data_IF_013796762728
#
_entry.id   IF_013796762728
#
_cell.length_a   1.000
_cell.length_b   1.000
_cell.length_c   1.000
_cell.angle_alpha   90.00
_cell.angle_beta   90.00
_cell.angle_gamma   90.00
#
_symmetry.space_group_name_H-M   'P 1'
#
loop_
_entity.id
_entity.type
_entity.pdbx_description
1 polymer ?
#
# COMPACT_ATOMS: atom_id res chain seq x y z
N UNK A 1 19.03 -0.75 -29.23
CA UNK A 1 19.55 0.55 -28.49
C UNK A 1 18.75 1.43 -28.78
N UNK A 2 18.02 1.90 -28.25
CA UNK A 2 17.19 3.36 -28.16
C UNK A 2 18.52 4.43 -28.26
N UNK A 3 18.25 4.92 -29.28
CA UNK A 3 19.24 5.86 -29.89
C UNK A 3 18.59 7.40 -29.89
N UNK A 4 17.66 7.66 -29.42
CA UNK A 4 17.42 8.91 -28.99
C UNK A 4 16.56 9.19 -27.79
N UNK A 5 17.13 10.22 -27.38
CA UNK A 5 16.65 10.61 -25.93
C UNK A 5 14.97 10.85 -25.68
N UNK A 6 14.53 10.99 -24.35
CA UNK A 6 13.44 10.83 -23.60
C UNK A 6 12.52 12.26 -23.41
N UNK A 7 11.81 12.50 -23.32
CA UNK A 7 11.06 13.52 -23.13
C UNK A 7 10.38 13.30 -21.43
N UNK A 8 10.40 14.27 -21.19
CA UNK A 8 9.53 14.22 -19.58
C UNK A 8 8.71 15.41 -19.15
N UNK A 9 7.40 15.20 -18.74
CA UNK A 9 6.26 16.03 -18.45
C UNK A 9 5.87 15.93 -16.67
N UNK A 10 6.01 16.68 -16.41
CA UNK A 10 6.28 17.04 -15.23
C UNK A 10 4.44 17.74 -14.87
N UNK A 11 3.33 17.04 -13.83
CA UNK A 11 2.10 17.52 -13.60
C UNK A 11 2.00 17.70 -12.33
N UNK A 12 0.70 18.77 -11.67
CA UNK A 12 1.02 19.45 -10.52
C UNK A 12 -0.73 19.06 -10.10
N UNK A 13 -1.35 18.48 -10.85
CA UNK A 13 -2.89 18.16 -10.62
C UNK A 13 -2.72 16.72 -11.65
N UNK A 14 -3.58 16.10 -10.77
CA UNK A 14 -4.39 14.86 -11.44
C UNK A 14 -5.03 14.96 -12.66
N UNK A 15 -5.83 16.62 -12.88
CA UNK A 15 -6.61 16.51 -13.71
C UNK A 15 -5.56 16.58 -15.37
N UNK A 16 -4.42 16.80 -14.80
CA UNK A 16 -3.79 16.95 -16.01
C UNK A 16 -3.27 15.65 -16.40
N UNK A 17 -3.06 14.24 -15.96
CA UNK A 17 -2.69 13.24 -16.08
C UNK A 17 -3.09 12.84 -18.20
N UNK A 18 -2.60 11.88 -18.16
CA UNK A 18 -2.86 11.71 -19.91
C UNK A 18 -3.88 10.66 -19.43
N UNK A 19 -4.49 10.31 -21.29
CA UNK A 19 -5.26 9.34 -20.94
C UNK A 19 -4.98 7.64 -21.07
N UNK A 20 -3.10 8.01 -20.81
CA UNK A 20 -2.21 6.20 -21.21
C UNK A 20 -1.71 6.21 -19.17
N UNK A 21 -2.44 6.87 -18.33
CA UNK A 21 -2.20 6.67 -17.13
C UNK A 21 -3.18 6.10 -16.87
N UNK A 22 -2.69 4.52 -16.33
CA UNK A 22 -3.74 3.65 -16.47
C UNK A 22 -4.68 3.57 -15.29
N UNK A 23 -5.41 2.93 -15.27
CA UNK A 23 -6.15 2.75 -13.42
C UNK A 23 -6.47 0.80 -13.01
N UNK A 24 -6.97 0.38 -13.13
CA UNK A 24 -6.50 -0.87 -12.32
C UNK A 24 -7.28 -2.28 -13.35
N UNK A 25 -8.33 -1.81 -13.89
CA UNK A 25 -8.83 -2.87 -14.89
C UNK A 25 -8.07 -2.43 -16.46
N UNK A 26 -6.83 -1.93 -16.50
CA UNK A 26 -5.92 -1.44 -17.72
C UNK A 26 -5.20 -2.94 -18.42
N UNK A 27 -5.44 -3.30 -19.37
CA UNK A 27 -4.96 -4.50 -20.17
C UNK A 27 -4.03 -4.17 -21.66
N UNK A 28 -3.58 -2.54 -21.08
CA UNK A 28 -2.66 -2.36 -22.66
C UNK A 28 -1.16 -2.79 -22.87
N UNK A 29 -0.94 -3.41 -21.34
CA UNK A 29 0.63 -4.17 -21.07
C UNK A 29 1.55 -3.60 -20.57
N UNK A 30 0.95 -2.18 -20.00
CA UNK A 30 1.68 -1.88 -18.54
C UNK A 30 2.20 -2.47 -17.18
N UNK A 31 2.91 -2.44 -16.77
CA UNK A 31 2.67 -3.25 -15.71
C UNK A 31 3.37 -2.05 -14.19
N UNK A 32 1.93 -2.24 -13.14
CA UNK A 32 1.82 -1.57 -11.81
C UNK A 32 1.53 -2.05 -10.96
N UNK A 33 1.30 -1.71 -9.74
CA UNK A 33 0.23 -1.87 -8.55
C UNK A 33 -0.90 -0.94 -8.75
N UNK A 34 -1.65 -1.08 -8.00
CA UNK A 34 -3.37 -0.54 -8.02
C UNK A 34 -2.29 1.07 -6.75
N UNK A 35 -1.35 1.26 -6.24
CA UNK A 35 -0.87 2.34 -5.54
C UNK A 35 -0.22 3.43 -6.66
N UNK A 36 -0.06 2.66 -7.87
CA UNK A 36 -0.14 3.90 -8.66
C UNK A 36 -0.74 4.44 -9.97
N UNK A 37 -2.65 3.40 -9.69
CA UNK A 37 -3.62 4.06 -10.40
C UNK A 37 -4.14 5.38 -10.51
N UNK A 38 -4.33 6.26 -11.41
CA UNK A 38 -5.24 7.14 -12.04
C UNK A 38 -6.31 7.03 -10.43
N UNK A 39 -7.08 6.40 -9.90
CA UNK A 39 -7.92 6.35 -9.20
C UNK A 39 -7.76 6.73 -7.64
N UNK A 40 -6.41 5.87 -7.85
CA UNK A 40 -5.59 5.70 -6.34
C UNK A 40 -4.88 6.99 -5.99
N UNK A 41 -4.26 7.59 -7.16
CA UNK A 41 -3.64 8.87 -6.99
C UNK A 41 -4.61 10.20 -6.64
N UNK A 42 -5.87 9.82 -7.19
CA UNK A 42 -6.46 10.75 -7.29
C UNK A 42 -7.68 10.82 -5.81
N UNK A 43 -7.71 9.83 -5.23
CA UNK A 43 -8.12 9.20 -3.85
C UNK A 43 -6.87 10.32 -2.94
N UNK A 44 -5.87 10.14 -3.13
CA UNK A 44 -4.98 10.79 -2.50
C UNK A 44 -4.47 11.99 -2.26
N UNK A 45 -5.02 12.78 -3.55
CA UNK A 45 -4.62 14.02 -3.93
C UNK A 45 -6.25 14.89 -3.04
N UNK A 46 -7.21 14.13 -3.26
CA UNK A 46 -8.24 14.72 -3.05
C UNK A 46 -8.01 14.48 -1.25
N UNK A 47 -7.24 14.05 -0.31
CA UNK A 47 -7.44 13.75 0.98
C UNK A 47 -5.99 14.22 1.84
N UNK A 48 -4.66 13.43 1.39
CA UNK A 48 -3.42 13.66 2.21
C UNK A 48 -2.36 14.63 0.92
N UNK A 49 -2.87 14.86 -0.17
CA UNK A 49 -2.90 16.00 -1.22
C UNK A 49 -2.91 17.11 -0.74
N UNK A 50 -3.92 17.58 -0.12
CA UNK A 50 -4.93 18.61 0.39
C UNK A 50 -3.73 19.20 1.57
N UNK A 51 -2.77 18.45 2.52
CA UNK A 51 -2.31 18.64 3.52
C UNK A 51 -1.33 20.13 2.96
N UNK A 52 -0.97 20.90 4.24
CA UNK A 52 -0.09 22.19 3.69
C UNK A 52 1.29 21.76 3.40
N UNK A 53 1.97 22.14 2.65
CA UNK A 53 2.98 21.98 1.99
C UNK A 53 3.43 20.47 1.21
N UNK A 54 2.25 19.90 1.00
CA UNK A 54 2.33 18.88 -0.29
C UNK A 54 1.97 19.45 -1.28
N UNK A 55 3.04 18.96 -2.81
CA UNK A 55 2.51 19.28 -3.99
C UNK A 55 2.85 17.73 -5.03
N UNK A 56 1.89 17.71 -5.64
CA UNK A 56 1.88 16.84 -6.80
C UNK A 56 3.05 17.09 -7.26
N UNK A 57 3.76 15.91 -8.38
CA UNK A 57 4.66 15.68 -8.92
C UNK A 57 4.63 14.66 -10.23
N UNK A 58 3.40 14.71 -10.57
CA UNK A 58 3.36 13.76 -11.33
C UNK A 58 3.99 13.55 -12.79
N UNK A 59 4.74 12.54 -13.04
CA UNK A 59 6.22 12.21 -13.70
C UNK A 59 5.56 11.47 -15.28
N UNK A 60 5.65 11.81 -16.66
CA UNK A 60 5.45 11.18 -17.65
C UNK A 60 6.56 11.04 -18.62
N UNK A 61 7.13 9.99 -18.35
CA UNK A 61 8.29 9.79 -19.48
C UNK A 61 8.05 9.14 -20.23
N UNK A 62 8.61 9.51 -21.84
CA UNK A 62 8.53 9.54 -23.10
C UNK A 62 9.22 8.67 -24.29
N UNK A 63 9.01 8.40 -24.72
CA UNK A 63 10.15 8.89 -26.13
C UNK A 63 9.69 10.01 -26.81
N UNK A 64 11.28 10.55 -27.70
CA UNK A 64 10.28 11.60 -28.32
C UNK A 64 9.17 11.65 -29.67
N UNK A 65 8.92 10.31 -30.21
CA UNK A 65 7.78 10.11 -30.94
C UNK A 65 6.26 10.00 -29.73
N UNK A 66 6.51 10.05 -28.82
CA UNK A 66 4.83 10.23 -27.76
C UNK A 66 5.29 8.77 -27.29
N UNK A 67 6.10 7.39 -27.61
CA UNK A 67 5.17 6.35 -26.81
C UNK A 67 5.98 6.32 -25.41
N UNK A 68 4.94 6.29 -24.24
CA UNK A 68 4.86 5.81 -23.02
C UNK A 68 6.65 5.16 -22.87
N UNK A 69 7.27 5.27 -21.68
CA UNK A 69 8.24 4.88 -21.30
C UNK A 69 8.11 4.25 -19.58
N UNK A 70 8.18 5.41 -18.49
CA UNK A 70 7.36 5.01 -17.02
C UNK A 70 6.86 6.47 -16.68
N UNK A 71 5.76 6.06 -15.89
CA UNK A 71 5.02 7.33 -15.30
C UNK A 71 5.36 6.99 -13.53
N UNK A 72 5.66 7.96 -12.64
CA UNK A 72 5.66 7.97 -11.79
C UNK A 72 4.79 9.07 -10.97
N UNK A 73 4.27 8.39 -10.14
CA UNK A 73 2.93 9.55 -9.08
C UNK A 73 3.96 9.80 -7.98
N UNK A 74 4.95 10.97 -8.17
CA UNK A 74 5.51 11.41 -7.12
C UNK A 74 5.06 12.71 -6.19
N UNK A 75 5.32 13.15 -4.99
CA UNK A 75 4.94 14.47 -4.64
C UNK A 75 6.11 14.73 -3.68
N UNK A 76 6.01 16.10 -3.67
CA UNK A 76 6.81 16.66 -2.55
C UNK A 76 6.03 16.71 -1.20
N UNK A 77 6.72 16.49 -0.50
CA UNK A 77 6.04 17.00 1.19
C UNK A 77 7.38 17.01 2.15
N UNK A 78 6.89 17.30 3.34
CA UNK A 78 7.82 18.27 4.34
C UNK A 78 7.88 17.07 5.42
N UNK A 79 9.31 17.17 6.10
CA UNK A 79 9.74 16.42 6.81
C UNK A 79 10.63 16.75 7.39
N UNK A 80 10.33 17.57 8.93
CA UNK A 80 11.21 17.93 9.54
C UNK A 80 11.80 19.00 8.99
N UNK A 81 10.87 20.07 8.35
CA UNK A 81 11.15 21.42 7.68
C UNK A 81 11.66 20.93 6.17
N UNK A 82 12.10 19.83 6.14
CA UNK A 82 12.82 19.63 4.52
C UNK A 82 12.02 18.90 3.71
N UNK A 83 12.22 19.29 2.00
CA UNK A 83 11.07 18.62 1.26
C UNK A 83 11.41 17.89 0.70
N UNK A 84 10.65 16.76 0.55
CA UNK A 84 11.35 15.59 0.46
C UNK A 84 10.43 14.83 -1.08
N UNK A 85 11.25 14.64 -1.97
CA UNK A 85 10.47 14.28 -3.54
C UNK A 85 10.34 12.67 -2.77
N UNK A 86 9.09 12.06 -2.97
CA UNK A 86 9.01 10.67 -2.99
C UNK A 86 7.80 10.25 -4.16
N UNK A 87 7.78 9.26 -3.78
CA UNK A 87 6.35 8.13 -4.31
C UNK A 87 5.29 8.71 -3.69
N UNK A 88 3.78 8.68 -3.76
CA UNK A 88 2.57 8.89 -3.13
C UNK A 88 2.60 7.82 -2.26
N UNK A 89 2.47 7.82 -1.55
CA UNK A 89 2.44 6.64 -0.27
C UNK A 89 1.71 7.06 1.24
N UNK A 90 1.99 8.16 2.10
CA UNK A 90 1.35 8.12 3.57
C UNK A 90 0.73 6.73 3.97
N UNK A 91 1.72 5.76 3.98
CA UNK A 91 1.44 4.55 4.74
C UNK A 91 0.28 4.17 4.02
N UNK A 92 -0.60 4.20 2.91
CA UNK A 92 -1.25 3.99 1.99
C UNK A 92 -1.04 2.95 0.99
N UNK A 93 0.03 2.96 0.47
CA UNK A 93 1.10 2.25 -0.43
C UNK A 93 2.00 1.17 0.24
N UNK A 94 2.02 0.18 -0.57
CA UNK A 94 2.56 -1.25 0.08
C UNK A 94 3.76 -1.10 -1.12
N UNK A 95 3.79 -0.84 -1.71
CA UNK A 95 4.36 -0.57 -3.27
C UNK A 95 4.75 0.62 -3.87
N UNK A 96 5.77 0.84 -4.12
CA UNK A 96 5.93 2.10 -4.67
C UNK A 96 7.13 1.96 -5.95
N UNK A 97 6.42 2.09 -6.97
CA UNK A 97 7.48 2.14 -8.36
C UNK A 97 7.00 2.78 -9.73
N UNK A 98 7.55 3.01 -10.32
CA UNK A 98 7.12 3.57 -11.70
C UNK A 98 6.11 2.15 -12.77
N UNK A 99 5.44 3.49 -12.70
CA UNK A 99 4.79 2.20 -14.02
C UNK A 99 5.42 1.75 -15.24
N UNK A 100 5.37 0.85 -15.28
CA UNK A 100 6.64 0.08 -16.45
C UNK A 100 6.10 0.10 -17.76
N UNK A 101 6.09 0.90 -18.82
CA UNK A 101 5.15 0.63 -20.03
C UNK A 101 6.58 -0.53 -20.78
N UNK A 102 6.05 -1.48 -22.23
CA UNK A 102 6.37 -2.30 -23.01
C UNK A 102 8.04 -1.89 -23.50
N UNK A 103 7.39 -0.30 -23.63
CA UNK A 103 9.07 0.21 -24.70
C UNK A 103 9.85 0.48 -23.34
N UNK A 104 9.34 0.43 -22.24
CA UNK A 104 10.64 0.57 -21.03
C UNK A 104 11.25 -0.77 -20.12
N UNK A 105 10.42 -1.98 -20.93
CA UNK A 105 11.22 -3.56 -20.95
C UNK A 105 12.71 -3.58 -20.43
N UNK A 106 13.21 -2.90 -21.91
CA UNK A 106 14.63 -3.01 -22.10
C UNK A 106 15.28 -1.75 -21.91
N UNK A 107 14.95 -0.79 -21.07
CA UNK A 107 16.06 -0.16 -20.44
C UNK A 107 17.54 -0.57 -19.54
N UNK A 108 18.43 -0.21 -20.45
CA UNK A 108 19.87 -0.33 -19.82
C UNK A 108 20.10 0.36 -18.89
N UNK A 109 20.59 0.08 -17.73
CA UNK A 109 21.07 0.57 -16.50
C UNK A 109 21.57 2.00 -15.93
N UNK A 110 22.31 2.60 -17.51
CA UNK A 110 22.87 3.50 -17.61
C UNK A 110 22.04 4.41 -18.27
N UNK A 111 20.37 3.98 -19.09
CA UNK A 111 19.46 4.89 -19.80
C UNK A 111 18.84 5.20 -18.58
N UNK A 112 18.84 3.98 -17.24
CA UNK A 112 17.41 4.44 -16.33
C UNK A 112 18.05 5.22 -16.06
N UNK A 113 19.39 5.30 -15.63
CA UNK A 113 19.89 6.63 -14.37
C UNK A 113 19.80 7.80 -15.03
N UNK A 114 20.49 7.74 -16.35
CA UNK A 114 19.31 9.32 -16.94
C UNK A 114 18.30 10.07 -17.15
N UNK A 115 17.67 8.85 -17.14
CA UNK A 115 16.32 9.11 -16.88
C UNK A 115 16.13 9.47 -15.62
N UNK A 116 16.38 9.00 -14.67
CA UNK A 116 15.66 9.70 -12.92
C UNK A 116 16.77 10.85 -12.68
N UNK A 117 18.04 10.83 -13.05
CA UNK A 117 18.67 12.09 -12.75
C UNK A 117 17.58 13.08 -13.49
N UNK A 118 17.03 12.83 -15.55
CA UNK A 118 16.38 13.84 -15.53
C UNK A 118 14.85 13.84 -14.91
N UNK A 119 14.40 13.14 -14.68
CA UNK A 119 13.26 13.06 -13.75
C UNK A 119 13.59 14.07 -12.06
N UNK A 120 14.67 13.44 -11.48
CA UNK A 120 15.02 14.27 -9.93
C UNK A 120 15.08 16.37 -10.69
N UNK A 121 15.69 16.47 -12.03
CA UNK A 121 16.13 17.53 -12.09
C UNK A 121 14.71 18.39 -12.48
N UNK A 122 13.83 18.04 -13.30
CA UNK A 122 12.65 18.34 -13.45
C UNK A 122 11.89 18.46 -12.24
N UNK A 123 11.91 18.07 -11.41
CA UNK A 123 11.49 18.14 -10.39
C UNK A 123 11.38 19.52 -9.22
N UNK A 124 9.92 20.09 -9.30
CA UNK A 124 10.29 20.80 -8.25
C UNK A 124 11.48 20.97 -6.99
N UNK A 125 11.87 22.19 -6.96
CA UNK A 125 12.87 22.36 -5.47
C UNK A 125 12.59 21.46 -4.46
N UNK A 126 13.73 20.67 -4.54
CA UNK A 126 13.44 19.70 -3.05
C UNK A 126 15.00 19.42 -2.44
N UNK A 127 14.77 18.94 -1.15
CA UNK A 127 16.46 19.01 0.02
C UNK A 127 16.62 17.13 -0.08
N UNK A 128 15.50 16.02 -0.31
CA UNK A 128 16.14 15.01 -0.01
C UNK A 128 15.29 14.41 -1.32
N UNK A 129 15.55 13.32 -1.90
CA UNK A 129 14.49 11.96 -2.68
C UNK A 129 14.93 10.81 -1.87
N UNK A 130 13.62 10.82 -1.93
CA UNK A 130 13.27 9.00 -0.72
C UNK A 130 11.99 8.17 -1.29
N UNK A 131 13.12 7.58 -2.35
CA UNK A 131 11.92 6.69 -3.09
C UNK A 131 11.88 5.23 -1.99
N UNK A 132 11.12 4.80 -1.89
CA UNK A 132 10.97 4.20 -0.87
C UNK A 132 10.22 2.66 -0.65
N UNK A 133 10.23 1.72 -0.63
CA UNK A 133 9.01 0.24 -0.58
C UNK A 133 9.18 -0.03 -2.13
N UNK A 134 9.82 0.24 -3.16
CA UNK A 134 10.56 -0.39 -4.44
C UNK A 134 10.72 -2.08 -4.13
N UNK A 135 9.95 -2.96 -4.90
CA UNK A 135 10.33 -4.37 -5.03
C UNK A 135 11.32 -4.28 -6.48
N UNK A 136 11.62 -5.67 -6.60
CA UNK A 136 12.50 -5.63 -7.78
C UNK A 136 11.68 -6.57 -9.25
N UNK A 137 10.20 -6.89 -9.04
CA UNK A 137 9.73 -6.87 -10.21
C UNK A 137 8.65 -6.04 -9.96
N UNK A 138 7.86 -5.46 -11.16
CA UNK A 138 6.60 -5.41 -10.85
C UNK A 138 5.91 -6.43 -12.10
N UNK A 139 4.94 -6.47 -11.35
CA UNK A 139 4.59 -7.90 -12.21
C UNK A 139 5.31 -8.47 -12.51
N UNK A 140 5.29 -9.12 -13.99
CA UNK A 140 6.38 -9.68 -14.84
C UNK A 140 8.01 -8.81 -15.32
N UNK A 141 7.54 -7.77 -15.69
CA UNK A 141 8.91 -7.19 -15.52
C UNK A 141 9.48 -6.20 -14.59
N UNK A 142 10.73 -6.05 -14.75
CA UNK A 142 12.05 -5.53 -13.56
C UNK A 142 11.38 -4.27 -13.13
N UNK A 143 11.56 -4.09 -12.23
CA UNK A 143 12.01 -2.69 -11.73
C UNK A 143 13.09 -1.85 -12.34
N UNK A 144 12.82 -0.71 -13.02
CA UNK A 144 14.28 -0.32 -13.90
C UNK A 144 14.90 0.80 -12.84
N UNK A 145 14.02 0.75 -11.48
CA UNK A 145 14.90 1.50 -10.71
C UNK A 145 15.86 0.82 -9.63
N UNK A 146 15.12 -0.57 -9.29
CA UNK A 146 15.61 -1.09 -8.53
C UNK A 146 17.29 -1.12 -8.65
N UNK A 147 18.15 -1.56 -9.14
CA UNK A 147 19.10 -1.55 -9.12
C UNK A 147 20.13 -0.08 -9.16
N UNK A 148 19.37 0.65 -9.15
CA UNK A 148 19.70 2.41 -8.30
C UNK A 148 19.61 2.52 -7.23
N UNK A 149 18.98 1.79 -6.37
CA UNK A 149 18.47 1.57 -4.60
C UNK A 149 19.68 1.63 -4.13
N UNK A 150 19.75 2.41 -3.03
CA UNK A 150 21.16 1.91 -2.39
C UNK A 150 20.98 1.74 -0.63
N UNK A 151 19.66 1.21 -0.59
CA UNK A 151 19.38 0.87 0.57
C UNK A 151 18.51 -0.49 0.62
N UNK A 152 18.85 -0.85 1.76
CA UNK A 152 17.38 -1.89 1.96
C UNK A 152 16.39 -0.80 2.70
N UNK A 153 15.04 -1.33 2.39
CA UNK A 153 13.87 -0.74 3.16
C UNK A 153 13.85 -1.49 4.91
N UNK A 154 13.02 -0.65 5.46
CA UNK A 154 12.90 -0.83 6.80
C UNK A 154 11.77 -2.40 7.17
N UNK A 155 11.48 -2.69 6.17
CA UNK A 155 10.68 -3.94 6.21
C UNK A 155 10.34 -4.63 4.60
N UNK A 156 9.69 -6.03 4.75
CA UNK A 156 10.14 -6.05 3.42
C UNK A 156 8.42 -6.61 3.11
N UNK A 157 7.72 -6.91 2.08
CA UNK A 157 6.21 -7.47 1.78
C UNK A 157 6.18 -9.17 2.25
N UNK A 158 5.42 -9.32 2.25
CA UNK A 158 4.69 -11.39 2.48
C UNK A 158 3.44 -11.26 2.21
N UNK A 159 3.78 -12.45 1.11
CA UNK A 159 2.98 -13.35 0.19
C UNK A 159 2.23 -14.88 0.75
N UNK A 160 1.10 -15.17 0.38
CA UNK A 160 0.63 -16.60 0.12
C UNK A 160 1.11 -16.76 -1.72
N UNK A 161 1.36 -17.92 -2.01
CA UNK A 161 1.49 -18.30 -4.04
C UNK A 161 -0.25 -19.15 -3.92
N UNK A 162 -1.21 -18.71 -4.27
CA UNK A 162 -2.21 -19.28 -4.17
C UNK A 162 -2.33 -20.66 -5.54
N UNK A 163 -1.27 -20.54 -6.14
CA UNK A 163 -0.72 -21.55 -7.38
C UNK A 163 -0.47 -22.80 -6.48
N UNK A 164 -0.81 -23.03 -5.67
CA UNK A 164 -0.18 -24.52 -5.23
C UNK A 164 -1.51 -25.09 -4.08
N UNK A 165 -1.83 -26.39 -4.52
CA UNK A 165 -2.87 -27.43 -3.92
C UNK A 165 -3.49 -26.92 -2.51
N UNK A 166 -4.70 -26.55 -2.20
CA UNK A 166 -5.44 -25.81 -0.52
C UNK A 166 -4.75 -26.81 0.38
N UNK A 167 -4.84 -27.82 0.56
CA UNK A 167 -4.42 -28.51 1.42
C UNK A 167 -2.72 -27.72 1.93
N UNK A 168 -1.96 -27.61 1.09
CA UNK A 168 -0.37 -27.30 0.68
C UNK A 168 -0.41 -25.82 1.69
N UNK A 169 -1.40 -24.81 1.06
CA UNK A 169 -1.38 -23.69 1.32
C UNK A 169 -1.85 -23.48 2.92
N UNK A 170 -2.66 -24.47 3.37
CA UNK A 170 -3.62 -24.67 5.07
C UNK A 170 -2.44 -25.24 5.47
N UNK A 171 -1.65 -26.37 5.25
CA UNK A 171 -1.01 -26.85 5.72
C UNK A 171 0.83 -26.13 6.64
N UNK A 172 0.61 -24.86 5.36
CA UNK A 172 1.68 -23.63 5.67
C UNK A 172 1.25 -22.80 7.08
N UNK A 173 -0.17 -22.43 7.05
CA UNK A 173 -0.81 -22.04 8.12
C UNK A 173 0.01 -22.52 9.26
N UNK A 174 -0.05 -20.69 10.12
CA UNK A 174 0.05 -21.25 11.76
C UNK A 174 -1.03 -21.84 12.66
N UNK A 175 -1.43 -22.40 13.41
CA UNK A 175 -2.61 -22.70 14.23
C UNK A 175 -3.86 -23.43 13.40
N UNK A 176 -3.43 -23.88 12.20
CA UNK A 176 -4.37 -23.68 10.92
C UNK A 176 -6.06 -24.77 11.97
N UNK A 177 -5.37 -25.79 12.12
CA UNK A 177 -6.65 -26.63 13.17
C UNK A 177 -7.53 -25.67 14.03
N UNK A 178 -6.36 -24.70 14.78
CA UNK A 178 -7.71 -24.26 15.88
C UNK A 178 -8.45 -23.26 14.85
N UNK A 179 -7.99 -22.31 13.79
CA UNK A 179 -8.73 -21.21 12.66
C UNK A 179 -9.87 -22.09 11.64
N UNK A 180 -9.81 -23.17 11.71
CA UNK A 180 -10.83 -24.07 11.11
C UNK A 180 -11.97 -24.44 12.02
N UNK A 181 -11.56 -24.36 13.49
CA UNK A 181 -12.43 -25.01 14.20
C UNK A 181 -13.17 -23.85 14.53
N UNK A 182 -12.82 -22.67 14.45
CA UNK A 182 -13.43 -21.46 15.00
C UNK A 182 -14.56 -20.98 13.90
N UNK A 183 -13.85 -21.10 12.79
CA UNK A 183 -15.16 -21.10 11.30
C UNK A 183 -16.19 -21.90 11.74
N UNK A 184 -15.73 -23.52 11.71
CA UNK A 184 -16.85 -24.18 11.83
C UNK A 184 -17.89 -23.89 12.79
N UNK A 185 -17.27 -23.53 14.44
CA UNK A 185 -18.16 -22.93 15.13
C UNK A 185 -19.08 -21.40 14.92
N UNK A 186 -18.76 -20.86 13.71
CA UNK A 186 -19.43 -19.34 13.12
C UNK A 186 -20.21 -20.07 12.27
N UNK A 187 -19.84 -21.01 11.37
CA UNK A 187 -21.16 -21.66 10.12
C UNK A 187 -21.94 -22.29 11.08
N UNK A 188 -22.18 -22.94 12.39
CA UNK A 188 -23.29 -23.36 12.67
C UNK A 188 -24.19 -22.11 13.18
N UNK A 189 -23.64 -21.27 13.58
CA UNK A 189 -24.56 -19.94 14.27
C UNK A 189 -25.33 -19.08 12.81
N UNK A 190 -26.72 -19.33 13.13
CA UNK A 190 -27.69 -18.69 12.13
C UNK A 190 -27.41 -17.03 11.76
N UNK A 191 -27.38 -17.37 10.26
CA UNK A 191 -26.90 -16.29 9.36
C UNK A 191 -25.48 -15.99 9.59
N UNK A 192 -24.50 -16.69 9.60
CA UNK A 192 -23.20 -16.48 9.46
C UNK A 192 -22.96 -16.60 8.25
N UNK A 193 -22.04 -15.43 7.47
CA UNK A 193 -21.72 -15.44 6.15
C UNK A 193 -20.53 -14.88 5.32
N UNK A 194 -20.02 -15.04 4.63
CA UNK A 194 -18.80 -14.50 4.15
C UNK A 194 -19.38 -14.13 2.69
N UNK A 195 -19.13 -12.54 2.76
CA UNK A 195 -19.71 -11.63 1.56
C UNK A 195 -18.66 -10.99 0.71
N UNK A 196 -18.91 -10.45 -0.71
CA UNK A 196 -17.82 -9.72 -0.93
C UNK A 196 -18.37 -8.61 -1.41
N UNK A 197 -19.01 -7.01 -0.94
CA UNK A 197 -19.51 -6.14 -1.31
C UNK A 197 -19.41 -5.68 -3.19
N UNK A 198 -20.33 -6.23 -3.64
CA UNK A 198 -20.81 -6.06 -5.04
C UNK A 198 -21.58 -4.69 -5.47
N UNK A 199 -22.33 -4.34 -4.60
CA UNK A 199 -22.97 -2.77 -4.80
C UNK A 199 -22.44 -1.66 -4.08
N UNK A 200 -22.79 -0.54 -4.55
CA UNK A 200 -22.23 0.67 -3.78
C UNK A 200 -22.72 0.93 -2.50
N UNK A 201 -24.03 -0.16 -2.40
CA UNK A 201 -24.68 0.54 -0.81
C UNK A 201 -24.21 -0.60 0.16
N UNK A 202 -23.83 -1.77 -0.49
CA UNK A 202 -22.92 -2.90 0.60
C UNK A 202 -21.54 -2.59 0.83
N UNK A 203 -21.13 -1.82 -0.20
CA UNK A 203 -19.35 -1.53 -0.18
C UNK A 203 -19.56 -0.27 0.91
N UNK A 204 -20.20 0.71 0.66
CA UNK A 204 -20.48 1.81 1.97
C UNK A 204 -20.68 1.42 3.54
N UNK A 205 -22.19 -0.01 3.24
CA UNK A 205 -22.13 -0.85 4.51
C UNK A 205 -20.97 -1.28 5.30
N UNK A 206 -20.03 -2.01 4.82
CA UNK A 206 -19.01 -2.33 4.95
C UNK A 206 -17.63 -1.61 5.40
N UNK A 207 -17.64 -0.60 4.90
CA UNK A 207 -16.63 0.52 5.05
C UNK A 207 -17.01 1.09 6.09
N UNK A 208 -18.37 1.46 6.71
CA UNK A 208 -18.50 2.19 7.58
C UNK A 208 -17.87 1.50 9.06
N UNK A 209 -18.45 0.09 8.47
CA UNK A 209 -17.60 -1.00 9.96
C UNK A 209 -16.57 -0.92 9.82
N UNK A 210 -16.19 -1.31 9.00
CA UNK A 210 -14.83 -1.37 9.00
C UNK A 210 -13.75 -0.02 9.76
N UNK A 211 -14.41 1.57 9.02
CA UNK A 211 -14.00 2.52 9.80
C UNK A 211 -14.10 2.28 11.32
N UNK A 212 -15.26 1.94 11.94
CA UNK A 212 -15.86 1.73 13.48
C UNK A 212 -14.76 0.81 14.05
N UNK A 213 -14.54 -0.40 13.27
CA UNK A 213 -13.64 -1.29 14.35
C UNK A 213 -12.33 -0.96 13.92
N UNK A 214 -11.72 -0.21 13.26
CA UNK A 214 -10.57 0.21 12.80
C UNK A 214 -10.23 1.40 14.39
N UNK A 215 -11.10 2.37 14.61
CA UNK A 215 -11.36 3.73 15.20
C UNK A 215 -10.94 2.82 16.69
N UNK A 216 -12.11 1.78 17.05
CA UNK A 216 -11.53 1.17 18.07
C UNK A 216 -10.36 0.42 18.47
N UNK A 217 -9.89 -0.06 17.31
CA UNK A 217 -8.52 -0.46 17.74
C UNK A 217 -7.42 0.66 17.69
N UNK A 218 -7.65 1.43 16.98
CA UNK A 218 -6.58 2.51 17.84
C UNK A 218 -6.85 3.68 18.85
N UNK A 219 -8.19 3.06 19.30
CA UNK A 219 -8.75 3.61 21.01
C UNK A 219 -7.52 2.73 21.96
N UNK A 220 -7.79 1.19 21.68
CA UNK A 220 -7.53 0.11 22.22
C UNK A 220 -5.65 -0.04 22.24
N UNK A 221 -5.60 0.03 21.48
CA UNK A 221 -3.70 -0.01 21.07
C UNK A 221 -3.34 1.18 21.25
N UNK A 222 -3.95 2.54 21.73
CA UNK A 222 -3.28 3.90 22.14
C UNK A 222 -2.25 4.11 20.81
N UNK A 223 -2.90 4.18 19.54
CA UNK A 223 -1.79 4.38 18.43
C UNK A 223 -3.07 5.92 17.37
N UNK A 224 -2.60 6.85 17.33
CA UNK A 224 -3.51 8.13 16.76
C UNK A 224 -4.40 7.11 15.31
N UNK A 225 -5.57 6.93 15.64
CA UNK A 225 -6.47 6.98 14.71
C UNK A 225 -6.74 7.96 13.35
N UNK A 226 -8.26 7.80 13.21
CA UNK A 226 -8.70 8.84 12.32
C UNK A 226 -9.19 10.22 12.98
N UNK A 227 -9.39 10.11 14.12
CA UNK A 227 -9.73 11.22 15.05
C UNK A 227 -8.25 11.99 15.30
N UNK A 228 -7.43 11.70 15.27
CA UNK A 228 -5.71 12.73 14.90
C UNK A 228 -5.61 12.65 13.76
N UNK A 229 -5.65 12.00 12.54
CA UNK A 229 -5.43 11.89 11.47
C UNK A 229 -6.99 11.80 10.14
N UNK A 230 -7.73 12.68 10.31
CA UNK A 230 -8.67 12.76 9.70
C UNK A 230 -8.93 11.99 7.98
N UNK A 231 -7.89 12.91 7.32
CA UNK A 231 -7.15 12.24 6.60
C UNK A 231 -7.23 11.17 5.45
N UNK A 232 -6.80 10.16 7.03
CA UNK A 232 -6.68 8.66 6.26
C UNK A 232 -8.14 8.03 6.31
N UNK A 233 -9.07 8.68 7.09
CA UNK A 233 -10.10 7.93 6.83
C UNK A 233 -11.07 8.87 5.56
N UNK A 234 -11.00 9.62 5.08
CA UNK A 234 -11.37 9.86 4.31
C UNK A 234 -10.67 9.53 2.29
N UNK A 235 -9.44 8.91 2.93
CA UNK A 235 -8.75 8.39 1.75
C UNK A 235 -9.33 7.29 2.05
N UNK A 236 -9.99 5.92 2.59
CA UNK A 236 -10.87 5.05 2.25
C UNK A 236 -12.36 5.53 1.67
N UNK A 237 -13.11 6.16 2.65
CA UNK A 237 -13.92 6.82 1.76
C UNK A 237 -14.08 7.38 0.33
N UNK A 238 -12.64 8.33 0.41
CA UNK A 238 -12.42 8.40 -1.22
C UNK A 238 -12.47 7.64 -2.21
N UNK A 239 -11.23 6.57 -1.81
CA UNK A 239 -10.50 5.56 -2.85
C UNK A 239 -11.80 4.06 -2.65
N UNK A 240 -12.30 3.78 -1.76
CA UNK A 240 -13.72 3.09 -2.20
C UNK A 240 -14.11 2.62 -3.55
N UNK A 241 -14.97 3.82 -3.72
CA UNK A 241 -15.64 3.60 -4.84
C UNK A 241 -15.16 3.81 -6.30
N UNK A 242 -13.73 4.87 -6.31
CA UNK A 242 -13.17 5.33 -7.31
C UNK A 242 -12.36 3.62 -8.11
N UNK A 243 -11.37 3.14 -6.70
CA UNK A 243 -11.38 1.78 -7.14
C UNK A 243 -12.08 0.90 -7.65
N UNK A 244 -13.52 0.56 -7.03
CA UNK A 244 -14.45 0.15 -7.43
C UNK A 244 -15.12 0.23 -9.06
N UNK A 245 -14.98 1.26 -9.31
CA UNK A 245 -15.61 1.35 -10.66
C UNK A 245 -14.65 1.16 -11.52
N UNK A 246 -13.55 0.67 -11.42
CA UNK A 246 -11.62 0.47 -12.54
C UNK A 246 -11.66 -1.02 -12.10
N UNK A 247 -12.42 -1.78 -10.79
CA UNK A 247 -12.56 -3.30 -10.48
C UNK A 247 -10.92 -3.09 -9.97
N UNK A 248 -10.94 -2.15 -9.48
CA UNK A 248 -9.35 -2.24 -7.99
C UNK A 248 -9.38 -2.17 -6.89
N UNK A 249 -10.77 -2.81 -6.47
CA UNK A 249 -11.24 -2.94 -5.20
C UNK A 249 -11.67 -4.02 -4.84
N UNK A 250 -11.17 -5.09 -3.72
CA UNK A 250 -12.37 -6.20 -2.97
C UNK A 250 -12.60 -5.55 -1.83
N UNK A 251 -13.50 -5.53 -1.77
CA UNK A 251 -14.14 -5.02 0.12
C UNK A 251 -14.64 -6.40 0.39
N UNK A 252 -14.79 -7.38 1.62
CA UNK A 252 -15.27 -8.58 1.94
C UNK A 252 -15.20 -8.35 3.61
N UNK A 253 -16.65 -9.41 4.16
CA UNK A 253 -16.88 -9.12 4.90
C UNK A 253 -17.38 -10.83 5.64
N UNK A 254 -16.89 -10.92 6.69
CA UNK A 254 -17.57 -11.95 7.40
C UNK A 254 -18.97 -11.84 8.57
N UNK A 255 -19.93 -11.78 8.28
CA UNK A 255 -21.09 -11.53 9.30
C UNK A 255 -21.71 -12.85 9.47
N UNK A 256 -22.26 -12.56 11.34
CA UNK A 256 -23.54 -13.38 11.36
C UNK A 256 -24.50 -12.52 11.84
N UNK A 257 -25.74 -12.80 11.07
CA UNK A 257 -26.99 -12.00 11.29
C UNK A 257 -27.01 -10.73 10.55
N UNK A 258 -27.39 -9.99 11.54
CA UNK A 258 -26.48 -8.22 11.33
C UNK A 258 -24.97 -7.67 11.70
N UNK A 259 -24.42 -8.86 12.48
CA UNK A 259 -23.34 -8.23 12.83
C UNK A 259 -22.50 -8.76 12.18
N UNK A 260 -21.55 -7.48 11.45
CA UNK A 260 -20.13 -7.96 10.50
C UNK A 260 -18.67 -7.80 11.80
N UNK A 261 -18.63 -9.29 11.73
CA UNK A 261 -17.40 -9.47 12.46
C UNK A 261 -16.55 -9.61 12.31
N UNK A 262 -15.58 -9.15 10.61
CA UNK A 262 -14.61 -8.93 10.17
C UNK A 262 -14.76 -8.54 9.24
N UNK A 263 -13.80 -7.12 8.61
CA UNK A 263 -13.66 -7.14 7.19
C UNK A 263 -11.99 -6.97 6.13
N UNK A 264 -12.31 -7.20 5.64
CA UNK A 264 -10.86 -7.03 4.66
C UNK A 264 -11.06 -5.68 3.23
N UNK A 265 -10.49 -4.54 3.78
CA UNK A 265 -10.45 -3.68 2.72
C UNK A 265 -9.08 -4.33 1.97
N UNK A 266 -8.96 -4.54 0.59
CA UNK A 266 -7.64 -5.30 -0.21
C UNK A 266 -8.22 -4.22 -1.48
N UNK A 267 -6.88 -4.09 -2.26
CA UNK A 267 -6.94 -4.08 -4.01
C UNK A 267 -6.33 -5.10 -4.20
N UNK A 268 -6.87 -5.11 -5.77
CA UNK A 268 -6.37 -6.28 -6.73
C UNK A 268 -6.36 -5.58 -8.01
N UNK A 269 -5.54 -6.07 -8.55
CA UNK A 269 -4.68 -6.17 -10.18
C UNK A 269 -4.68 -7.72 -10.82
N UNK A 270 -5.26 -7.89 -12.10
CA UNK A 270 -4.84 -9.00 -12.35
C UNK A 270 -5.94 -10.11 -11.04
N UNK A 271 -4.52 -11.18 -10.89
CA UNK A 271 -4.30 -12.04 -9.97
C UNK A 271 -3.63 -11.76 -8.64
N UNK A 272 -3.76 -10.97 -8.69
CA UNK A 272 -2.81 -10.14 -7.89
C UNK A 272 -3.60 -9.57 -6.83
N UNK A 273 -3.87 -10.00 -5.35
CA UNK A 273 -4.80 -9.77 -4.32
C UNK A 273 -3.89 -9.00 -3.16
N UNK A 274 -3.85 -7.75 -2.74
CA UNK A 274 -3.41 -7.31 -1.68
C UNK A 274 -4.00 -6.76 -0.84
N UNK A 275 -4.16 -7.47 0.25
CA UNK A 275 -4.61 -7.33 1.98
C UNK A 275 -4.11 -5.73 2.47
N UNK A 276 -4.83 -5.12 2.36
CA UNK A 276 -4.73 -3.43 2.96
C UNK A 276 -5.16 -3.47 4.25
N UNK A 277 -5.92 -3.45 4.39
CA UNK A 277 -6.98 -3.55 5.99
C UNK A 277 -7.68 -4.37 6.20
N UNK A 278 -7.52 -5.40 7.71
CA UNK A 278 -7.80 -6.41 8.15
C UNK A 278 -8.75 -5.84 9.37
N UNK A 279 -9.67 -5.60 9.62
CA UNK A 279 -10.54 -5.10 11.28
C UNK A 279 -11.78 -6.80 11.28
N UNK A 280 -11.70 -6.21 12.96
CA UNK A 280 -12.86 -7.11 13.37
C UNK A 280 -13.45 -6.28 14.46
N UNK A 281 -14.61 -7.49 14.90
CA UNK A 281 -15.51 -7.38 16.25
C UNK A 281 -14.84 -8.19 17.60
N UNK A 282 -14.66 -7.07 18.70
CA UNK A 282 -14.46 -7.58 19.75
C UNK A 282 -15.24 -7.79 20.23
N UNK A 283 -14.98 -8.21 22.12
CA UNK A 283 -15.93 -8.36 23.28
C UNK A 283 -16.05 -10.14 22.67
N UNK A 284 -17.27 -10.40 22.94
CA UNK A 284 -17.71 -11.69 22.84
C UNK A 284 -17.36 -12.76 21.43
N UNK A 285 -16.95 -12.14 20.38
CA UNK A 285 -16.25 -12.09 18.66
C UNK A 285 -14.92 -12.99 19.04
N UNK A 286 -14.71 -12.12 20.11
CA UNK A 286 -12.85 -12.24 19.78
C UNK A 286 -12.37 -13.68 20.40
N UNK A 287 -13.13 -14.73 20.97
CA UNK A 287 -12.80 -16.27 21.01
C UNK A 287 -12.78 -16.78 19.68
N UNK A 288 -13.65 -16.40 18.22
CA UNK A 288 -13.45 -16.67 17.37
C UNK A 288 -12.63 -16.38 16.62
N UNK A 289 -11.85 -15.82 16.61
CA UNK A 289 -10.31 -15.03 16.14
C UNK A 289 -10.98 -14.54 14.95
N UNK A 290 -12.03 -13.70 14.58
CA UNK A 290 -12.90 -13.26 13.44
C UNK A 290 -11.87 -12.63 11.77
N UNK A 291 -10.32 -11.95 12.28
CA UNK A 291 -9.74 -11.66 11.57
C UNK A 291 -8.75 -12.78 11.05
N UNK A 292 -8.62 -13.58 11.56
CA UNK A 292 -7.69 -14.99 11.32
C UNK A 292 -8.69 -15.80 9.99
N UNK A 293 -9.93 -16.38 10.56
CA UNK A 293 -10.94 -16.80 9.78
C UNK A 293 -11.24 -15.99 8.48
N UNK A 294 -11.66 -14.47 8.51
CA UNK A 294 -11.75 -14.04 7.08
C UNK A 294 -10.60 -14.69 6.30
N UNK A 295 -9.46 -14.56 6.47
CA UNK A 295 -8.02 -14.78 6.46
C UNK A 295 -8.61 -15.98 4.94
N UNK A 296 -8.60 -16.91 6.09
CA UNK A 296 -8.78 -18.48 5.76
C UNK A 296 -10.05 -18.06 4.68
N UNK A 297 -10.89 -17.81 4.74
CA UNK A 297 -12.25 -17.79 4.31
C UNK A 297 -11.65 -17.16 2.33
N UNK A 298 -11.09 -16.15 2.55
CA UNK A 298 -10.19 -15.68 1.33
C UNK A 298 -9.58 -16.35 0.77
N UNK A 299 -8.60 -16.71 1.06
CA UNK A 299 -7.62 -17.95 0.47
C UNK A 299 -8.59 -18.71 0.15
N UNK A 300 -9.34 -19.71 0.49
CA UNK A 300 -10.43 -20.64 -0.27
C UNK A 300 -11.42 -19.77 -1.65
N UNK A 301 -11.61 -18.61 -1.24
CA UNK A 301 -12.82 -17.97 -2.16
C UNK A 301 -11.40 -17.50 -3.24
N UNK A 302 -10.29 -16.89 -3.21
CA UNK A 302 -9.68 -16.28 -4.02
C UNK A 302 -9.02 -17.26 -4.80
N UNK A 303 -8.42 -18.37 -4.52
CA UNK A 303 -8.04 -19.55 -5.02
C UNK A 303 -9.31 -20.28 -6.29
N UNK A 304 -10.53 -19.85 -5.51
CA UNK A 304 -11.62 -20.74 -6.62
C UNK A 304 -12.38 -19.81 -7.46
N UNK A 305 -11.72 -18.13 -7.61
CA UNK A 305 -11.61 -17.42 -8.20
C UNK A 305 -10.70 -16.94 -9.84
N UNK A 306 -9.59 -18.11 -9.01
CA UNK A 306 -8.37 -18.03 -9.75
C UNK A 306 -7.27 -17.10 -10.02
N UNK A 307 -7.33 -16.48 -8.75
CA UNK A 307 -6.30 -15.62 -8.53
C UNK A 307 -4.63 -16.59 -7.90
N UNK A 308 -3.64 -15.58 -8.42
CA UNK A 308 -2.25 -16.24 -8.09
C UNK A 308 -1.57 -16.06 -6.49
N UNK A 309 -1.71 -14.98 -6.30
CA UNK A 309 -1.49 -14.16 -5.04
C UNK A 309 -2.14 -14.05 -4.24
N UNK A 310 -2.46 -14.26 -3.00
CA UNK A 310 -2.88 -13.54 -1.77
C UNK A 310 -1.28 -12.63 -1.24
N UNK A 311 -1.13 -11.48 -0.96
CA UNK A 311 -0.23 -10.84 -0.57
C UNK A 311 -0.52 -9.73 0.76
N UNK A 312 -0.16 -10.25 1.43
CA UNK A 312 -0.42 -9.38 2.67
C UNK A 312 0.68 -7.89 3.27
N UNK A 313 0.92 -7.67 2.23
CA UNK A 313 1.11 -6.18 2.34
C UNK A 313 2.66 -6.33 3.13
N UNK A 314 2.54 -4.69 3.04
CA UNK A 314 4.18 -4.22 3.58
C UNK A 314 4.53 -4.51 5.23
N UNK A 315 5.25 -4.73 5.61
CA UNK A 315 5.60 -4.80 7.30
C UNK A 315 5.73 -6.16 7.82
N UNK A 316 6.97 -6.53 8.55
CA UNK A 316 7.42 -7.49 9.16
C UNK A 316 6.51 -8.35 10.55
N UNK A 317 5.18 -8.09 10.49
CA UNK A 317 4.42 -8.28 11.48
C UNK A 317 4.61 -9.74 12.12
N UNK A 318 4.72 -10.78 13.00
CA UNK A 318 4.85 -12.13 13.21
C UNK A 318 3.61 -12.79 12.98
N UNK A 319 2.45 -12.16 12.70
CA UNK A 319 1.11 -12.94 12.08
C UNK A 319 1.36 -13.19 10.62
N UNK A 320 2.32 -12.31 9.76
CA UNK A 320 2.08 -12.44 8.52
C UNK A 320 3.32 -13.66 8.08
N UNK A 321 4.16 -13.09 8.85
CA UNK A 321 5.34 -14.61 8.87
C UNK A 321 4.73 -15.85 9.13
N UNK A 322 3.58 -16.16 10.23
CA UNK A 322 3.22 -16.91 10.45
C UNK A 322 2.21 -17.78 9.18
N UNK A 323 1.86 -17.14 8.26
CA UNK A 323 1.00 -16.97 6.94
C UNK A 323 1.54 -17.37 6.00
N UNK A 324 3.02 -16.45 5.71
CA UNK A 324 3.40 -16.34 4.34
C UNK A 324 4.21 -17.32 4.04
N UNK A 325 4.20 -17.64 2.34
CA UNK A 325 5.48 -18.91 2.34
C UNK A 325 6.74 -18.30 1.00
N UNK A 326 5.84 -16.62 0.94
CA UNK A 326 7.36 -16.03 0.17
C UNK A 326 7.59 -14.37 1.06
N UNK A 327 8.56 -13.96 0.53
CA UNK A 327 9.50 -12.86 1.48
C UNK A 327 9.93 -12.20 0.56
N UNK A 328 9.27 -10.81 0.29
CA UNK A 328 10.12 -9.92 -1.43
C UNK A 328 10.60 -8.75 -0.45
N UNK A 329 11.94 -8.54 -0.35
CA UNK A 329 12.81 -7.43 -0.14
C UNK A 329 12.37 -6.68 -0.68
N UNK A 330 11.98 -5.35 -0.28
CA UNK A 330 12.33 -4.15 -0.56
C UNK A 330 13.74 -3.22 -0.46
N UNK A 331 13.73 -2.17 -0.94
CA UNK A 331 15.00 -1.50 -1.35
C UNK A 331 14.47 -0.05 -1.11
N UNK A 332 15.38 0.80 -0.98
CA UNK A 332 14.75 2.41 -0.99
C UNK A 332 16.07 2.97 -1.58
N UNK A 333 15.97 4.01 -2.33
CA UNK A 333 16.94 5.31 -3.04
C UNK A 333 16.51 6.59 -2.36
N UNK A 334 18.01 6.72 -1.21
CA UNK A 334 17.45 7.86 -0.77
C UNK A 334 18.85 8.68 -0.99
N UNK A 335 18.76 10.03 -1.20
CA UNK A 335 19.55 10.80 -1.54
C UNK A 335 19.65 12.16 -0.87
N UNK A 336 20.27 12.92 -0.57
CA UNK A 336 20.52 14.36 -0.73
C UNK A 336 20.56 15.41 -1.66
N UNK A 337 19.39 16.49 -2.09
CA UNK A 337 19.94 17.36 -2.96
C UNK A 337 20.30 18.13 -2.33
N UNK A 338 20.38 18.83 -1.34
CA UNK A 338 20.82 20.35 -0.77
C UNK A 338 21.59 19.63 0.55
N UNK A 339 22.19 20.86 0.99
CA UNK A 339 22.92 20.82 2.61
C UNK A 339 22.09 20.49 3.55
N UNK A 340 20.68 21.18 3.52
CA UNK A 340 19.54 20.77 4.19
C UNK A 340 18.43 19.26 4.46
N UNK A 341 19.55 19.24 2.93
CA UNK A 341 18.65 17.28 2.54
C UNK A 341 20.11 16.42 3.84
N UNK A 342 21.08 17.07 3.57
CA UNK A 342 21.92 16.19 4.00
C UNK A 342 21.72 16.16 5.85
N UNK A 343 21.28 17.35 6.08
CA UNK A 343 21.37 17.56 7.63
C UNK A 343 19.99 16.65 8.58
N UNK A 344 19.08 16.72 7.29
CA UNK A 344 17.59 16.27 7.89
C UNK A 344 17.88 14.57 7.31
N UNK A 345 18.79 14.42 6.51
CA UNK A 345 18.97 12.88 6.68
C UNK A 345 19.89 12.15 7.92
N UNK A 346 20.77 12.67 8.33
CA UNK A 346 21.29 13.12 9.86
C UNK A 346 20.61 13.10 10.79
N UNK A 347 19.38 13.53 10.56
CA UNK A 347 18.82 14.18 12.36
C UNK A 347 18.09 12.78 12.04
N UNK A 348 17.01 12.19 10.80
CA UNK A 348 16.30 11.24 10.41
C UNK A 348 17.26 10.19 11.29
N UNK A 349 18.29 9.47 11.02
CA UNK A 349 19.02 8.51 11.22
C UNK A 349 19.20 8.61 13.06
N UNK A 350 19.59 9.70 13.23
CA UNK A 350 20.05 10.20 14.84
C UNK A 350 18.19 9.68 15.76
N UNK A 351 17.34 9.95 15.29
CA UNK A 351 15.65 10.16 15.89
C UNK A 351 15.94 8.43 15.62
N UNK A 352 15.63 7.84 14.21
CA UNK A 352 15.95 6.21 14.64
C UNK A 352 16.58 5.33 15.22
N UNK A 353 17.89 5.53 15.55
CA UNK A 353 18.52 5.34 16.73
C UNK A 353 17.91 5.71 17.90
N UNK A 354 17.49 7.04 18.29
CA UNK A 354 17.06 7.32 19.59
C UNK A 354 15.65 5.97 19.69
N UNK A 355 15.13 6.14 18.85
CA UNK A 355 13.74 5.39 18.80
C UNK A 355 14.25 3.99 18.73
N UNK A 356 15.20 3.29 18.38
CA UNK A 356 15.80 1.98 18.75
C UNK A 356 15.59 1.51 19.70
N UNK A 357 16.34 2.11 20.98
CA UNK A 357 16.90 2.39 21.75
C UNK A 357 16.11 1.49 22.94
N UNK A 358 15.86 0.74 24.04
CA UNK A 358 15.12 -0.26 25.03
C UNK A 358 14.22 1.33 25.75
N UNK A 359 15.35 2.56 26.47
CA UNK A 359 14.48 3.84 26.66
C UNK A 359 13.48 4.34 27.01
N UNK A 360 13.77 4.70 24.95
CA UNK A 360 12.46 5.44 24.53
C UNK A 360 11.45 4.28 23.98
N UNK A 361 11.99 2.85 23.92
CA UNK A 361 10.75 2.11 23.52
C UNK A 361 10.08 1.91 25.14
N UNK A 362 10.40 1.97 25.69
CA UNK A 362 9.68 2.07 27.64
C UNK A 362 8.65 3.21 27.96
N UNK A 363 9.26 4.50 27.21
CA UNK A 363 8.87 5.97 27.41
C UNK A 363 7.97 6.16 26.33
N UNK A 364 8.13 5.84 25.30
CA UNK A 364 6.82 5.62 24.27
C UNK A 364 5.23 5.47 24.42
N UNK A 365 4.95 4.27 25.29
CA UNK A 365 3.73 4.43 25.44
C UNK A 365 3.29 5.96 26.70
N UNK A 366 4.04 6.33 27.20
CA UNK A 366 3.77 7.44 28.08
C UNK A 366 3.28 8.96 27.38
N UNK A 367 4.01 8.83 26.40
CA UNK A 367 4.13 10.38 25.13
C UNK A 367 2.19 10.20 24.97
N UNK A 368 1.76 9.00 24.51
CA UNK A 368 0.67 8.91 24.18
C UNK A 368 -0.73 8.80 25.68
N UNK A 369 -0.10 9.18 26.21
CA UNK A 369 -0.83 9.63 28.00
C UNK A 369 -1.32 11.00 27.91
N UNK A 370 0.12 11.11 27.85
CA UNK A 370 0.50 13.03 28.24
C UNK A 370 -0.39 13.47 27.29
N UNK A 371 -0.54 13.39 25.80
CA UNK A 371 -0.37 13.73 24.89
C UNK A 371 -2.16 14.46 24.92
N UNK A 372 -2.77 12.72 25.26
CA UNK A 372 -4.55 12.79 25.68
C UNK A 372 -5.05 13.89 27.09
N UNK A 373 -4.08 13.85 27.78
CA UNK A 373 -4.71 14.20 29.23
C UNK A 373 -4.73 15.94 29.35
N UNK A 374 -3.84 16.10 28.52
CA UNK A 374 -3.16 17.70 27.77
C UNK A 374 -3.54 18.39 26.83
N UNK A 375 -4.50 17.89 25.70
CA UNK A 375 -4.72 18.14 24.23
C UNK A 375 -6.29 17.22 24.07
#
# INVERSE_FOLDING_TARGET
>A
MLTKDFDIRVYSSTEQLSSDWPDADDKTGSAFFVFQTKSFVRAWDATYGRRPGTQLCLNEVRQHDGTPLLFLPLSITRIYGSRVLGFIDDGVSDYNVPIVFPAAAKLSPDTTARILAAIIAAAPSHDVIAFCKMPERVEDLTNPLWQLTNKLSNASTHAISLMRPMDEIERSIQSISNIKKRDRMLQKMEGCRFLIAQTQAERRSVLQVMLRQKQRRFEETKVPGFDAHPEKRRFFEEATEQLAQHNGLHLSALAVGETILATMWSVVRNDHYCAMITTFEAGTWSKFSPGKVIILRLLHRLKADGYACFDLGFGDEGWKIGLCDRTIPLRDYIRPATLRGRTSLILARSLEWIRSTLLYKKLRPLKWRVLRKFG
#
